data_IF_108375747685
#
_entry.id   IF_108375747685
#
_cell.length_a   1.000
_cell.length_b   1.000
_cell.length_c   1.000
_cell.angle_alpha   90.00
_cell.angle_beta   90.00
_cell.angle_gamma   90.00
#
_symmetry.space_group_name_H-M   'P 1'
#
loop_
_entity.id
_entity.type
_entity.pdbx_description
1 polymer ?
#
# COMPACT_ATOMS: atom_id res chain seq x y z
N UNK A 1 -25.16 4.93 26.86
CA UNK A 1 -26.12 5.06 25.30
C UNK A 1 -25.38 3.59 24.53
N UNK A 2 -25.85 3.10 24.88
CA UNK A 2 -25.59 1.64 23.77
C UNK A 2 -25.80 1.57 22.46
N UNK A 3 -24.79 1.57 20.97
CA UNK A 3 -25.66 1.69 19.95
C UNK A 3 -25.84 -0.43 19.65
N UNK A 4 -27.18 -0.32 18.93
CA UNK A 4 -27.36 -1.53 18.65
C UNK A 4 -26.39 -2.65 17.99
N UNK A 5 -26.20 -3.47 18.20
CA UNK A 5 -24.68 -4.45 17.30
C UNK A 5 -24.86 -4.67 16.63
N UNK A 6 -26.10 -5.03 15.87
CA UNK A 6 -26.75 -5.01 14.19
C UNK A 6 -27.18 -3.49 13.72
N UNK A 7 -26.15 -3.02 13.05
CA UNK A 7 -26.72 -2.14 12.33
C UNK A 7 -27.16 -2.37 10.78
N UNK A 8 -28.61 -2.19 10.47
CA UNK A 8 -29.18 -2.73 9.14
C UNK A 8 -28.27 -2.28 7.96
N UNK A 9 -27.44 -0.54 8.36
CA UNK A 9 -26.99 -0.46 6.95
C UNK A 9 -25.73 -1.73 6.74
N UNK A 10 -24.75 -1.61 7.80
CA UNK A 10 -23.68 -2.74 7.86
C UNK A 10 -24.33 -4.25 6.72
N UNK A 11 -25.47 -4.34 7.35
CA UNK A 11 -25.97 -5.67 6.29
C UNK A 11 -25.90 -5.83 4.93
N UNK A 12 -26.38 -4.11 4.89
CA UNK A 12 -27.06 -4.01 4.07
C UNK A 12 -25.91 -4.33 2.40
N UNK A 13 -24.57 -3.58 3.14
CA UNK A 13 -23.48 -2.99 2.63
C UNK A 13 -23.01 -3.85 2.61
N UNK A 14 -22.47 -4.88 3.24
CA UNK A 14 -21.98 -6.62 3.10
C UNK A 14 -22.90 -7.34 1.40
N UNK A 15 -24.01 -7.24 1.80
CA UNK A 15 -25.36 -7.99 0.72
C UNK A 15 -24.73 -7.60 -0.49
N UNK A 16 -25.02 -6.04 -0.66
CA UNK A 16 -24.21 -5.42 -1.94
C UNK A 16 -22.87 -4.60 -2.48
N UNK A 17 -21.88 -5.67 -1.69
CA UNK A 17 -20.93 -5.44 -1.98
C UNK A 17 -20.64 -5.09 -3.79
N UNK A 18 -19.91 -4.81 -3.81
CA UNK A 18 -19.45 -4.57 -5.48
C UNK A 18 -17.72 -4.87 -5.75
N UNK A 19 -17.51 -5.95 -6.13
CA UNK A 19 -15.83 -6.06 -6.02
C UNK A 19 -15.18 -5.46 -6.46
N UNK A 20 -15.62 -4.68 -7.44
CA UNK A 20 -14.97 -3.95 -8.67
C UNK A 20 -14.49 -2.58 -7.78
N UNK A 21 -15.82 -2.11 -7.36
CA UNK A 21 -15.19 -0.71 -6.54
C UNK A 21 -14.46 -1.36 -5.53
N UNK A 22 -14.78 -1.89 -4.49
CA UNK A 22 -13.60 -2.38 -3.28
C UNK A 22 -12.46 -2.59 -4.00
N UNK A 23 -11.74 -3.27 -5.14
CA UNK A 23 -10.40 -3.61 -5.96
C UNK A 23 -9.95 -2.12 -5.89
N UNK A 24 -10.68 -1.07 -7.08
CA UNK A 24 -10.61 -0.40 -7.37
C UNK A 24 -10.06 1.04 -5.82
N UNK A 25 -11.19 0.94 -5.16
CA UNK A 25 -10.61 1.49 -4.00
C UNK A 25 -8.98 1.14 -2.94
N UNK A 26 -8.85 -0.02 -3.63
CA UNK A 26 -7.53 -1.19 -2.40
C UNK A 26 -6.90 -0.41 -3.56
N UNK A 27 -6.56 -1.07 -4.92
CA UNK A 27 -5.75 -0.48 -5.71
C UNK A 27 -5.09 1.34 -5.82
N UNK A 28 -6.01 1.95 -5.28
CA UNK A 28 -6.10 3.36 -5.54
C UNK A 28 -4.92 3.74 -4.21
N UNK A 29 -5.61 3.08 -2.75
CA UNK A 29 -4.98 3.31 -1.60
C UNK A 29 -3.41 2.94 -1.69
N UNK A 30 -3.31 1.61 -2.33
CA UNK A 30 -2.05 0.76 -2.03
C UNK A 30 -0.59 1.97 -3.17
N UNK A 31 -1.49 2.39 -4.41
CA UNK A 31 -0.53 2.99 -4.87
C UNK A 31 0.10 4.67 -4.02
N UNK A 32 -1.12 5.29 -3.48
CA UNK A 32 -1.16 6.56 -3.04
C UNK A 32 -0.29 6.31 -1.98
N UNK A 33 -0.48 4.97 -1.11
CA UNK A 33 0.73 4.49 0.21
C UNK A 33 2.00 4.28 -0.32
N UNK A 34 2.26 3.39 -1.39
CA UNK A 34 3.62 3.52 -1.56
C UNK A 34 4.33 4.77 -2.04
N UNK A 35 3.44 5.84 -2.42
CA UNK A 35 4.30 7.27 -2.85
C UNK A 35 4.77 7.79 -1.60
N UNK A 36 3.58 7.85 -0.60
CA UNK A 36 3.73 8.17 0.85
C UNK A 36 5.07 7.39 1.31
N UNK A 37 5.08 6.06 1.00
CA UNK A 37 6.65 5.09 1.64
C UNK A 37 7.43 5.88 0.83
N UNK A 38 7.77 6.10 -0.41
CA UNK A 38 8.85 5.91 -0.99
C UNK A 38 9.35 8.01 -0.77
N UNK A 39 8.31 8.88 -0.28
CA UNK A 39 8.77 10.09 -0.37
C UNK A 39 9.60 9.79 1.40
N UNK A 40 8.52 9.17 2.19
CA UNK A 40 8.99 9.19 3.68
C UNK A 40 10.63 8.69 3.23
N UNK A 41 10.74 8.22 2.79
CA UNK A 41 12.41 7.29 2.77
C UNK A 41 13.12 7.97 2.22
N UNK A 42 13.03 8.82 1.15
CA UNK A 42 13.50 9.67 0.54
C UNK A 42 13.98 10.88 1.03
N UNK A 43 13.74 11.46 2.32
CA UNK A 43 13.24 12.51 2.94
C UNK A 43 12.41 13.33 2.50
N UNK A 44 11.69 13.43 1.45
CA UNK A 44 10.93 14.38 -0.01
C UNK A 44 9.86 14.67 0.77
N UNK A 45 9.23 15.65 0.77
CA UNK A 45 8.64 16.89 1.41
C UNK A 45 7.28 17.05 0.22
N UNK A 46 6.19 16.80 1.00
CA UNK A 46 4.80 17.18 -0.04
C UNK A 46 4.92 18.13 -1.22
N UNK A 47 5.44 19.47 -0.52
CA UNK A 47 5.62 20.45 -1.20
C UNK A 47 6.53 20.61 -2.62
N UNK A 48 8.12 19.84 -1.79
CA UNK A 48 9.12 19.37 -3.18
C UNK A 48 8.36 18.26 -3.94
N UNK A 49 7.68 17.71 -3.69
CA UNK A 49 7.46 16.60 -4.53
C UNK A 49 6.39 17.23 -5.49
N UNK A 50 5.31 18.30 -5.18
CA UNK A 50 4.70 18.95 -6.04
C UNK A 50 5.60 19.71 -6.88
N UNK A 51 6.68 20.61 -6.80
CA UNK A 51 7.87 20.94 -7.55
C UNK A 51 8.25 19.93 -9.02
N UNK A 52 8.50 19.31 -8.62
CA UNK A 52 8.64 17.63 -9.21
C UNK A 52 7.85 17.73 -10.24
N UNK A 53 6.32 17.29 -9.31
CA UNK A 53 5.64 17.34 -10.35
C UNK A 53 4.66 18.49 -11.09
N UNK A 54 5.46 19.75 -11.34
CA UNK A 54 5.07 21.21 -11.94
C UNK A 54 3.67 20.84 -11.39
N UNK A 55 3.17 20.87 -10.34
CA UNK A 55 1.46 20.95 -9.59
C UNK A 55 1.41 21.53 -8.63
N UNK A 56 0.15 21.94 -8.04
CA UNK A 56 -0.13 22.59 -6.62
C UNK A 56 0.15 21.70 -5.56
N UNK A 57 0.22 22.46 -4.39
CA UNK A 57 0.69 21.38 -3.04
C UNK A 57 -0.81 20.58 -3.26
N UNK A 58 -1.63 21.94 -2.88
CA UNK A 58 -3.30 21.06 -3.03
C UNK A 58 -3.80 20.30 -4.03
N UNK A 59 -3.12 20.18 -5.19
CA UNK A 59 -3.62 18.81 -5.53
C UNK A 59 -2.77 18.05 -5.72
N UNK A 60 -1.61 17.64 -5.38
CA UNK A 60 -0.94 17.02 -4.63
C UNK A 60 -1.09 16.35 -3.72
N UNK A 61 -1.87 17.26 -2.56
CA UNK A 61 -2.58 16.99 -1.26
C UNK A 61 -3.62 15.60 -1.54
N UNK A 62 -4.40 16.29 -2.67
CA UNK A 62 -5.45 15.54 -2.96
C UNK A 62 -4.98 14.55 -3.31
N UNK A 63 -4.28 14.17 -4.14
CA UNK A 63 -3.80 12.98 -4.48
C UNK A 63 -3.29 11.76 -3.49
N UNK A 64 -2.71 12.05 -2.49
CA UNK A 64 -2.01 11.31 -1.40
C UNK A 64 -2.60 11.33 -0.44
N UNK A 65 -4.27 11.85 -0.52
CA UNK A 65 -5.14 11.68 0.60
C UNK A 65 -5.52 10.06 0.33
N UNK A 66 -5.54 9.57 -0.74
CA UNK A 66 -6.24 8.46 -0.93
C UNK A 66 -7.83 7.87 -0.84
N UNK A 67 -8.43 9.20 -1.05
CA UNK A 67 -9.55 9.61 -1.46
C UNK A 67 -9.78 10.25 -2.54
N UNK A 68 -8.86 10.58 -3.15
CA UNK A 68 -9.36 10.81 -4.55
C UNK A 68 -8.69 10.00 -5.70
N UNK A 69 -9.69 9.92 -7.05
CA UNK A 69 -8.99 8.86 -7.76
C UNK A 69 -8.20 8.96 -8.97
N UNK A 70 -7.14 8.68 -8.62
CA UNK A 70 -5.60 8.55 -9.33
C UNK A 70 -6.48 7.83 -10.66
N UNK A 71 -5.83 8.58 -12.10
CA UNK A 71 -5.80 8.63 -13.34
C UNK A 71 -4.26 7.99 -13.61
N UNK A 72 -4.31 7.39 -14.28
CA UNK A 72 -3.06 6.76 -15.17
C UNK A 72 -2.08 7.74 -15.83
N UNK A 73 -2.73 9.05 -16.07
CA UNK A 73 -1.93 10.06 -16.28
C UNK A 73 -0.82 10.65 -15.00
N UNK A 74 -2.14 10.94 -13.86
CA UNK A 74 -1.50 10.94 -12.64
C UNK A 74 -0.64 10.06 -11.85
N UNK A 75 -0.49 9.13 -12.20
CA UNK A 75 0.38 7.56 -11.94
C UNK A 75 1.59 7.76 -12.37
N UNK A 76 1.36 7.54 -14.03
CA UNK A 76 2.75 7.68 -14.88
C UNK A 76 3.19 9.02 -14.28
N UNK A 77 3.23 10.65 -14.16
CA UNK A 77 3.94 11.09 -13.91
C UNK A 77 4.44 11.13 -12.01
N UNK A 78 3.73 10.49 -11.33
CA UNK A 78 4.32 10.47 -10.05
C UNK A 78 5.62 8.82 -10.47
N UNK A 79 5.45 8.57 -11.08
CA UNK A 79 6.35 7.39 -11.56
C UNK A 79 7.68 7.67 -11.92
N UNK A 80 7.42 8.83 -13.19
CA UNK A 80 8.48 9.50 -13.95
C UNK A 80 9.07 10.44 -13.11
N UNK A 81 8.31 11.22 -11.93
CA UNK A 81 9.22 12.01 -10.89
C UNK A 81 10.16 11.48 -9.93
N UNK A 82 9.50 9.87 -9.70
CA UNK A 82 10.02 8.98 -8.61
C UNK A 82 11.28 8.30 -9.33
N UNK A 83 11.09 7.88 -10.76
CA UNK A 83 12.11 6.66 -11.13
C UNK A 83 11.70 5.50 -10.32
N UNK A 84 10.63 5.03 -10.00
CA UNK A 84 10.18 3.78 -10.16
C UNK A 84 8.85 3.37 -10.61
N UNK A 85 8.62 1.89 -10.92
CA UNK A 85 6.86 1.53 -11.23
C UNK A 85 6.32 1.47 -10.28
N UNK A 86 5.23 2.28 -9.61
CA UNK A 86 4.21 2.03 -8.96
C UNK A 86 3.17 1.08 -9.13
N UNK A 87 2.94 0.34 -10.50
CA UNK A 87 1.83 -0.36 -11.27
C UNK A 87 2.79 -1.85 -10.84
N UNK A 88 3.71 -1.99 -10.90
CA UNK A 88 4.69 -3.58 -10.68
C UNK A 88 5.63 -3.41 -10.00
N UNK A 89 5.55 -2.87 -8.65
CA UNK A 89 6.68 -3.15 -7.35
C UNK A 89 7.52 -4.10 -7.55
N UNK A 90 9.03 -4.19 -7.60
CA UNK A 90 9.16 -5.69 -7.37
C UNK A 90 9.03 -6.33 -6.33
N UNK A 91 9.01 -7.40 -6.36
CA UNK A 91 9.09 -7.79 -4.73
C UNK A 91 10.23 -7.94 -4.07
N UNK A 92 9.39 -7.57 -2.70
CA UNK A 92 10.38 -7.32 -1.48
C UNK A 92 10.96 -8.58 -0.79
N UNK A 93 12.30 -9.45 -0.96
CA UNK A 93 11.96 -10.64 -0.20
C UNK A 93 12.94 -10.59 0.86
N UNK A 94 12.15 -10.93 1.81
CA UNK A 94 11.92 -11.07 3.09
C UNK A 94 13.13 -11.68 3.45
N UNK A 95 14.45 -11.95 3.91
CA UNK A 95 15.30 -13.10 4.47
C UNK A 95 14.56 -13.68 5.60
N UNK A 96 13.60 -14.82 5.61
CA UNK A 96 13.47 -15.16 6.50
C UNK A 96 14.65 -16.32 7.46
N UNK A 97 15.71 -16.46 7.37
CA UNK A 97 16.59 -17.02 8.02
C UNK A 97 17.65 -18.06 7.00
N UNK A 98 18.48 -19.11 7.54
CA UNK A 98 19.03 -20.04 7.36
C UNK A 98 18.41 -21.51 7.85
N UNK A 99 17.67 -21.99 6.66
CA UNK A 99 17.41 -24.06 7.18
C UNK A 99 18.61 -24.49 6.60
N UNK A 100 19.22 -25.34 7.69
CA UNK A 100 20.39 -25.97 7.92
C UNK A 100 19.65 -27.59 7.35
N UNK A 101 20.18 -27.90 6.03
CA UNK A 101 19.54 -29.10 5.33
C UNK A 101 19.33 -29.42 4.26
N UNK A 102 19.28 -30.45 3.91
CA UNK A 102 19.59 -30.84 2.16
C UNK A 102 17.95 -30.62 1.63
N UNK A 103 18.12 -30.69 -0.07
CA UNK A 103 16.71 -30.02 -0.27
C UNK A 103 15.59 -30.73 -0.29
N UNK A 104 15.87 -32.08 0.20
CA UNK A 104 14.45 -32.87 0.61
C UNK A 104 13.61 -32.26 1.70
N UNK A 105 14.40 -31.76 2.96
CA UNK A 105 13.78 -30.98 3.80
C UNK A 105 13.65 -29.58 3.65
N UNK A 106 13.71 -29.52 2.76
CA UNK A 106 13.27 -27.39 2.25
C UNK A 106 11.44 -27.75 2.45
N UNK A 107 10.71 -28.77 1.30
CA UNK A 107 9.09 -28.35 1.41
C UNK A 107 8.73 -28.66 2.63
N UNK A 108 9.04 -29.24 3.72
CA UNK A 108 8.48 -29.52 5.08
C UNK A 108 8.70 -28.27 5.84
N UNK A 109 9.91 -27.17 5.75
CA UNK A 109 10.74 -26.38 6.35
C UNK A 109 10.25 -25.10 6.13
N UNK A 110 9.52 -24.72 4.70
CA UNK A 110 8.76 -23.96 4.12
C UNK A 110 7.14 -23.34 4.29
N UNK A 111 6.82 -24.17 5.40
CA UNK A 111 5.49 -23.95 5.53
C UNK A 111 5.62 -24.00 7.14
N UNK A 112 6.85 -24.32 7.79
CA UNK A 112 6.93 -24.32 9.79
C UNK A 112 7.69 -22.25 10.04
N UNK A 113 6.63 -21.37 9.51
CA UNK A 113 7.67 -20.38 9.86
C UNK A 113 6.19 -19.35 10.83
N UNK A 114 6.52 -18.94 11.98
CA UNK A 114 6.09 -18.38 13.15
C UNK A 114 6.13 -16.95 12.21
N UNK A 115 4.69 -16.34 12.20
CA UNK A 115 4.80 -14.64 11.39
C UNK A 115 4.74 -14.07 12.63
N UNK A 116 6.18 -13.65 13.31
CA UNK A 116 6.52 -12.48 14.20
C UNK A 116 6.20 -10.95 13.78
N UNK A 117 4.94 -10.60 14.10
CA UNK A 117 4.70 -9.38 13.77
C UNK A 117 5.66 -8.59 14.57
N UNK A 118 6.50 -8.00 13.74
CA UNK A 118 7.11 -6.74 13.67
C UNK A 118 6.73 -5.81 14.32
N UNK A 119 6.75 -5.41 16.49
CA UNK A 119 6.30 -4.68 16.53
C UNK A 119 7.80 -3.51 16.96
N UNK A 120 7.30 -2.26 16.84
CA UNK A 120 7.97 -1.16 16.15
C UNK A 120 8.93 -0.49 17.27
N UNK A 121 9.37 -1.13 18.64
CA UNK A 121 9.55 -0.95 19.60
C UNK A 121 11.60 -1.14 19.89
N UNK A 122 11.95 -2.06 18.48
CA UNK A 122 13.41 -2.53 19.07
C UNK A 122 14.18 -1.45 17.46
N UNK A 123 13.89 0.15 17.59
CA UNK A 123 15.14 0.33 18.17
C UNK A 123 15.17 1.84 18.63
#
# INVERSE_FOLDING_TARGET
>A
MKFPEENKLNNWLEDNKNPEIDRFIERNLEITQQVCVILKNRGIKKTEFAKMLGKKPSEVSKWLSGTHNLTLKSITKMEIALGVDLMNPEPNYIYLGKIEGNLESYETAKDNYEISHYTQEAV
#
